data_IF_461847044913
#
_entry.id   IF_461847044913
#
_cell.length_a   1.000
_cell.length_b   1.000
_cell.length_c   1.000
_cell.angle_alpha   90.00
_cell.angle_beta   90.00
_cell.angle_gamma   90.00
#
_symmetry.space_group_name_H-M   'P 1'
#
loop_
_entity.id
_entity.type
_entity.pdbx_description
1 polymer ?
#
# COMPACT_ATOMS: atom_id res chain seq x y z
N UNK A 1 4.22 -24.89 -3.75
CA UNK A 1 4.50 -25.42 -1.79
C UNK A 1 5.80 -25.71 -1.27
N UNK A 2 6.66 -25.98 -2.15
CA UNK A 2 8.13 -26.78 -1.26
C UNK A 2 8.92 -25.00 -1.46
N UNK A 3 8.74 -24.13 -2.16
CA UNK A 3 9.62 -22.85 -1.89
C UNK A 3 9.03 -21.98 -0.90
N UNK A 4 7.87 -22.22 -0.73
CA UNK A 4 7.68 -21.19 0.71
C UNK A 4 7.45 -21.88 1.85
N UNK A 5 7.83 -23.39 2.32
CA UNK A 5 8.39 -24.25 3.19
C UNK A 5 9.22 -23.56 3.60
N UNK A 6 10.63 -23.55 2.95
CA UNK A 6 11.92 -22.95 2.65
C UNK A 6 11.94 -21.30 3.16
N UNK A 7 11.01 -21.00 2.90
CA UNK A 7 10.66 -19.34 2.91
C UNK A 7 9.95 -19.42 4.80
N UNK A 8 9.43 -19.81 5.23
CA UNK A 8 8.49 -19.80 6.53
C UNK A 8 8.88 -20.41 8.00
N UNK A 9 10.17 -21.68 7.09
CA UNK A 9 10.94 -22.62 8.26
C UNK A 9 12.11 -21.59 8.83
N UNK A 10 12.22 -21.82 9.88
CA UNK A 10 13.65 -21.67 10.65
C UNK A 10 14.77 -22.37 10.04
N UNK A 11 15.53 -21.48 9.29
CA UNK A 11 16.69 -22.22 9.05
C UNK A 11 17.21 -22.89 10.26
N UNK A 12 17.47 -24.24 9.79
CA UNK A 12 18.52 -25.36 10.81
C UNK A 12 19.71 -24.73 10.79
N UNK A 13 19.98 -24.31 11.99
CA UNK A 13 20.82 -23.23 12.30
C UNK A 13 22.33 -24.31 12.26
N UNK A 14 23.30 -23.88 11.94
CA UNK A 14 24.26 -22.55 12.22
C UNK A 14 25.31 -22.74 11.10
N UNK A 15 25.31 -21.54 9.87
CA UNK A 15 26.90 -21.50 9.76
C UNK A 15 27.97 -20.24 10.56
N UNK A 16 28.87 -19.75 10.12
CA UNK A 16 29.50 -18.38 11.35
C UNK A 16 28.24 -17.33 11.42
N UNK A 17 27.21 -17.44 10.35
CA UNK A 17 26.44 -15.39 10.72
C UNK A 17 25.50 -15.97 11.37
N UNK A 18 24.94 -14.49 12.51
CA UNK A 18 24.00 -14.59 13.40
C UNK A 18 22.46 -14.58 12.83
N UNK A 19 21.78 -15.38 13.40
CA UNK A 19 20.24 -15.07 13.12
C UNK A 19 19.72 -14.40 13.90
N UNK A 20 19.20 -13.38 13.09
CA UNK A 20 18.69 -12.28 13.08
C UNK A 20 16.84 -12.27 13.58
N UNK A 21 16.26 -12.01 14.39
CA UNK A 21 14.19 -12.35 14.45
C UNK A 21 13.48 -10.96 14.32
N UNK A 22 12.94 -11.01 13.11
CA UNK A 22 12.13 -10.40 12.67
C UNK A 22 11.63 -8.90 13.76
N UNK A 23 12.06 -7.85 13.82
CA UNK A 23 11.59 -7.21 14.75
C UNK A 23 10.27 -6.57 14.36
N UNK A 24 9.66 -6.76 13.76
CA UNK A 24 8.39 -6.03 13.46
C UNK A 24 7.14 -6.81 12.59
N UNK A 25 7.05 -8.08 13.62
CA UNK A 25 5.92 -9.10 12.90
C UNK A 25 4.87 -8.40 12.87
N UNK A 26 4.26 -8.42 14.29
CA UNK A 26 3.30 -7.86 14.84
C UNK A 26 2.84 -6.75 14.24
N UNK A 27 3.66 -5.35 13.36
CA UNK A 27 3.59 -4.64 12.65
C UNK A 27 2.69 -4.57 11.07
N UNK A 28 3.79 -5.70 10.97
CA UNK A 28 3.66 -6.22 9.59
C UNK A 28 2.30 -7.40 9.10
N UNK A 29 1.66 -7.52 10.34
CA UNK A 29 0.94 -8.36 10.78
C UNK A 29 -0.44 -7.66 10.16
N UNK A 30 -0.52 -6.24 11.07
CA UNK A 30 -1.10 -5.29 10.80
C UNK A 30 -1.55 -4.17 9.06
N UNK A 31 -0.52 -4.47 8.84
CA UNK A 31 -0.06 -3.88 7.65
C UNK A 31 -0.63 -4.61 6.37
N UNK A 32 -0.73 -5.87 6.40
CA UNK A 32 -1.42 -7.08 5.62
C UNK A 32 -2.53 -6.77 5.72
N UNK A 33 -3.57 -6.83 6.71
CA UNK A 33 -4.64 -6.35 7.37
C UNK A 33 -5.51 -5.23 6.21
N UNK A 34 -4.53 -4.13 6.56
CA UNK A 34 -4.66 -2.91 6.32
C UNK A 34 -4.37 -2.92 4.61
N UNK A 35 -3.78 -3.05 3.88
CA UNK A 35 -3.81 -3.96 2.35
C UNK A 35 -4.54 -4.41 1.56
N UNK A 36 -5.65 -5.57 2.50
CA UNK A 36 -6.47 -6.41 2.24
C UNK A 36 -7.63 -5.62 2.42
N UNK A 37 -7.84 -4.62 3.67
CA UNK A 37 -8.89 -3.53 3.18
C UNK A 37 -8.83 -2.58 2.22
N UNK A 38 -7.82 -2.22 1.62
CA UNK A 38 -7.71 -1.57 0.87
C UNK A 38 -7.84 -2.09 -0.72
N UNK A 39 -7.79 -2.91 -0.89
CA UNK A 39 -7.77 -4.31 -2.22
C UNK A 39 -9.39 -4.07 -1.99
N UNK A 40 -10.34 -4.55 -1.28
CA UNK A 40 -11.58 -4.82 -1.38
C UNK A 40 -12.04 -3.53 -1.98
N UNK A 41 -11.76 -2.33 -0.51
CA UNK A 41 -12.58 -1.11 -1.20
C UNK A 41 -12.33 -0.28 -2.33
N UNK A 42 -10.90 -0.37 -3.17
CA UNK A 42 -10.37 0.02 -4.20
C UNK A 42 -11.50 -1.40 -5.26
N UNK A 43 -11.21 -2.36 -5.13
CA UNK A 43 -12.31 -3.12 -6.17
C UNK A 43 -13.50 -3.09 -5.87
N UNK A 44 -14.25 -2.82 -5.20
CA UNK A 44 -15.65 -2.32 -4.89
C UNK A 44 -16.11 -0.86 -5.89
N UNK A 45 -14.89 0.03 -5.35
CA UNK A 45 -15.16 1.34 -5.68
C UNK A 45 -14.72 1.41 -7.55
N UNK A 46 -13.88 0.55 -7.73
CA UNK A 46 -13.59 0.22 -9.32
C UNK A 46 -15.07 -0.03 -9.79
N UNK A 47 -15.54 -1.10 -9.35
CA UNK A 47 -17.12 -2.18 -9.77
C UNK A 47 -18.20 -0.94 -9.86
N UNK A 48 -17.80 -0.04 -8.92
CA UNK A 48 -19.43 0.90 -8.72
C UNK A 48 -18.89 2.05 -8.53
N UNK A 49 -19.67 2.75 -9.77
CA UNK A 49 -20.38 2.67 -10.42
C UNK A 49 -20.01 1.67 -12.09
N UNK A 50 -20.60 1.18 -12.39
CA UNK A 50 -20.24 0.51 -13.85
C UNK A 50 -19.75 1.90 -14.89
N UNK A 51 -18.85 1.32 -15.22
CA UNK A 51 -17.56 2.64 -15.57
C UNK A 51 -18.26 2.77 -16.72
N UNK A 52 -19.11 2.42 -17.52
CA UNK A 52 -19.28 2.94 -18.54
C UNK A 52 -21.02 3.90 -18.69
N UNK A 53 -21.07 3.82 -17.51
CA UNK A 53 -23.02 5.15 -17.00
C UNK A 53 -21.74 6.13 -16.51
N UNK A 54 -20.64 6.27 -16.32
CA UNK A 54 -20.10 7.42 -15.72
C UNK A 54 -19.72 8.79 -16.57
N UNK A 55 -20.52 9.66 -16.73
CA UNK A 55 -20.24 10.30 -18.28
C UNK A 55 -19.89 11.59 -17.94
N UNK A 56 -18.92 11.80 -16.49
CA UNK A 56 -17.59 12.54 -16.08
C UNK A 56 -16.69 12.50 -16.60
N UNK A 57 -15.88 12.84 -17.22
CA UNK A 57 -14.51 12.61 -18.00
C UNK A 57 -13.39 12.93 -16.92
N UNK A 58 -13.62 13.67 -16.17
CA UNK A 58 -12.44 13.89 -14.96
C UNK A 58 -12.70 12.93 -13.38
N UNK A 59 -13.89 12.02 -13.23
CA UNK A 59 -14.19 11.24 -12.81
C UNK A 59 -13.46 9.46 -13.02
N UNK A 60 -13.30 9.80 -14.49
CA UNK A 60 -13.09 8.54 -15.53
C UNK A 60 -11.21 8.31 -14.90
N UNK A 61 -10.87 9.80 -14.57
CA UNK A 61 -9.15 9.19 -14.52
C UNK A 61 -9.34 8.30 -12.91
N UNK A 62 -10.14 8.87 -11.59
CA UNK A 62 -10.07 8.32 -10.34
C UNK A 62 -10.61 6.54 -10.88
N UNK A 63 -10.97 6.30 -12.10
CA UNK A 63 -11.20 4.48 -12.09
C UNK A 63 -9.65 3.93 -12.00
N UNK A 64 -8.87 4.56 -13.22
CA UNK A 64 -7.87 4.39 -13.38
C UNK A 64 -6.82 4.40 -12.11
N UNK A 65 -6.98 5.03 -11.53
CA UNK A 65 -6.42 5.37 -9.67
C UNK A 65 -7.10 3.95 -9.04
N UNK A 66 -8.10 3.68 -9.48
CA UNK A 66 -8.88 2.79 -8.26
C UNK A 66 -8.09 1.54 -8.72
N UNK A 67 -8.24 1.23 -10.07
CA UNK A 67 -7.04 -0.45 -10.61
C UNK A 67 -6.22 -0.07 -10.55
N UNK A 68 -5.46 1.14 -10.48
CA UNK A 68 -3.79 0.83 -9.99
C UNK A 68 -3.65 0.56 -8.16
N UNK A 69 -4.53 1.17 -7.62
CA UNK A 69 -4.13 0.78 -6.06
C UNK A 69 -4.73 -0.52 -5.44
N UNK A 70 -5.94 -0.93 -6.64
CA UNK A 70 -6.25 -2.38 -6.34
C UNK A 70 -4.76 -3.18 -6.50
N UNK A 71 -4.23 -3.14 -7.62
CA UNK A 71 -2.72 -3.79 -7.84
C UNK A 71 -2.16 -3.47 -6.70
N UNK A 72 -1.64 -2.47 -6.88
CA UNK A 72 -0.46 -2.07 -5.39
C UNK A 72 -1.01 -3.12 -4.23
N UNK A 73 -2.23 -2.45 -3.36
CA UNK A 73 -2.20 -3.27 -2.32
C UNK A 73 -2.44 -5.10 -2.42
N UNK A 74 -2.97 -5.39 -3.51
CA UNK A 74 -2.69 -6.73 -3.72
C UNK A 74 -0.96 -6.81 -3.70
N UNK A 75 -0.01 -6.62 -4.67
CA UNK A 75 1.30 -6.82 -4.22
C UNK A 75 1.61 -6.76 -3.14
N UNK A 76 1.30 -4.76 -2.57
CA UNK A 76 2.07 -5.42 -0.93
C UNK A 76 1.47 -6.53 0.23
N UNK A 77 0.11 -6.49 -0.23
CA UNK A 77 -0.18 -8.02 1.03
C UNK A 77 1.04 -8.96 0.58
N UNK A 78 1.21 -9.34 -0.68
CA UNK A 78 1.88 -10.97 -1.15
C UNK A 78 3.63 -9.97 0.02
N UNK A 79 3.70 -8.91 -0.57
CA UNK A 79 4.91 -8.69 -0.09
C UNK A 79 5.13 -9.34 1.45
N UNK A 80 4.26 -8.51 2.01
CA UNK A 80 4.17 -8.19 3.61
C UNK A 80 4.05 -9.74 4.20
N UNK A 81 3.03 -10.76 3.40
CA UNK A 81 2.61 -12.00 4.00
C UNK A 81 4.17 -12.92 3.56
N UNK A 82 5.14 -12.64 2.80
CA UNK A 82 6.16 -13.10 3.04
C UNK A 82 7.05 -12.75 4.22
N UNK A 83 7.34 -11.72 4.27
CA UNK A 83 8.01 -11.01 4.90
C UNK A 83 7.50 -11.54 6.37
N UNK A 84 6.24 -11.56 6.81
CA UNK A 84 5.82 -11.99 8.26
C UNK A 84 6.02 -13.49 8.10
N UNK A 85 6.18 -14.01 7.19
CA UNK A 85 6.82 -15.82 7.12
C UNK A 85 8.06 -15.75 7.88
N UNK A 86 8.71 -14.82 7.41
CA UNK A 86 10.41 -14.82 7.42
C UNK A 86 10.73 -14.34 8.66
N UNK A 87 10.59 -15.39 10.00
CA UNK A 87 10.56 -14.96 11.23
C UNK A 87 12.32 -14.86 12.07
N UNK A 88 12.96 -15.56 11.26
CA UNK A 88 14.57 -15.30 11.04
C UNK A 88 15.21 -15.51 9.88
N UNK A 89 16.58 -14.22 10.08
CA UNK A 89 16.92 -14.30 8.78
C UNK A 89 18.44 -14.15 9.05
N UNK A 90 19.32 -13.82 8.39
CA UNK A 90 20.68 -13.33 8.35
C UNK A 90 20.71 -11.91 8.49
N UNK A 91 21.71 -11.15 8.47
CA UNK A 91 22.01 -9.78 8.13
C UNK A 91 22.00 -9.55 7.01
N UNK A 92 22.25 -10.50 6.05
CA UNK A 92 22.15 -9.82 3.80
C UNK A 92 20.81 -10.20 3.67
N UNK A 93 20.02 -10.86 4.43
CA UNK A 93 19.04 -10.99 4.10
C UNK A 93 17.91 -9.86 4.71
N UNK A 94 18.25 -9.67 5.75
CA UNK A 94 17.48 -8.41 6.44
C UNK A 94 17.56 -7.13 5.83
N UNK A 95 18.88 -7.12 5.31
CA UNK A 95 19.36 -5.71 4.95
C UNK A 95 18.96 -5.37 3.16
N UNK A 96 18.27 -6.45 2.99
CA UNK A 96 17.85 -6.71 1.13
C UNK A 96 16.40 -6.60 1.90
N UNK A 97 15.89 -7.37 2.55
CA UNK A 97 14.20 -7.03 3.18
C UNK A 97 14.33 -5.70 3.56
N UNK A 98 15.00 -4.83 4.36
CA UNK A 98 15.00 -3.32 4.77
C UNK A 98 14.74 -2.67 3.35
N UNK A 99 15.97 -2.76 2.49
CA UNK A 99 15.86 -1.91 1.78
C UNK A 99 14.81 -2.38 0.65
N UNK A 100 14.17 -3.43 0.21
CA UNK A 100 12.78 -3.65 -0.66
C UNK A 100 11.47 -3.28 0.24
N UNK A 101 11.64 -3.01 1.78
CA UNK A 101 10.54 -2.31 2.27
C UNK A 101 10.49 -1.23 1.81
N UNK A 102 11.82 -0.53 2.23
CA UNK A 102 11.95 1.05 2.10
C UNK A 102 11.38 1.48 0.31
N UNK A 103 11.92 0.86 -0.79
CA UNK A 103 11.43 1.01 -1.54
C UNK A 103 10.17 1.19 -2.34
N UNK A 104 9.71 0.05 -1.56
CA UNK A 104 7.96 -0.47 -1.88
C UNK A 104 7.17 0.92 -1.20
N UNK A 105 7.73 1.33 0.26
CA UNK A 105 6.73 2.68 1.06
C UNK A 105 6.69 3.47 0.22
N UNK A 106 8.08 4.14 -0.22
CA UNK A 106 8.17 4.97 -1.11
C UNK A 106 7.35 4.79 -2.45
N UNK A 107 7.51 4.30 -3.05
CA UNK A 107 6.18 3.36 -4.52
C UNK A 107 4.83 3.81 -3.79
N UNK A 108 4.82 3.03 -2.72
CA UNK A 108 3.05 3.28 -1.87
C UNK A 108 3.00 4.67 -1.85
N UNK A 109 3.94 5.55 -1.25
CA UNK A 109 3.91 6.83 -1.32
C UNK A 109 3.73 7.50 -2.43
N UNK A 110 4.36 7.27 -3.04
CA UNK A 110 3.68 8.26 -5.11
C UNK A 110 2.74 7.80 -5.35
N UNK A 111 2.28 6.29 -4.99
CA UNK A 111 0.76 6.03 -5.34
C UNK A 111 0.14 6.59 -4.94
N UNK A 112 0.02 7.35 -3.31
CA UNK A 112 -0.78 7.70 -2.49
C UNK A 112 -0.92 9.71 -2.79
N UNK A 113 0.44 9.44 -3.29
CA UNK A 113 0.59 11.16 -3.78
C UNK A 113 -0.59 11.46 -5.18
N UNK A 114 -0.13 10.59 -5.78
CA UNK A 114 -0.96 10.53 -7.25
C UNK A 114 -2.64 10.21 -7.39
N UNK A 115 -2.96 9.90 -6.18
CA UNK A 115 -4.38 10.06 -5.73
C UNK A 115 -4.86 10.95 -5.27
N UNK A 116 -3.74 11.90 -4.39
CA UNK A 116 -4.16 13.24 -3.82
C UNK A 116 -4.41 14.42 -4.99
N UNK A 117 -3.31 13.93 -6.02
CA UNK A 117 -3.49 15.02 -7.29
C UNK A 117 -4.91 14.76 -8.06
N UNK A 118 -5.47 13.71 -8.40
CA UNK A 118 -6.72 13.88 -8.69
C UNK A 118 -8.04 13.91 -8.22
N UNK A 119 -7.72 13.89 -6.64
CA UNK A 119 -8.95 14.03 -5.57
C UNK A 119 -8.86 16.23 -5.94
N UNK A 120 -7.50 16.63 -5.68
CA UNK A 120 -7.85 18.25 -6.20
C UNK A 120 -8.24 18.73 -7.62
N UNK A 121 -7.77 17.50 -8.64
CA UNK A 121 -8.69 17.75 -10.17
C UNK A 121 -9.84 17.59 -10.11
N UNK A 122 -10.63 16.54 -9.58
CA UNK A 122 -12.11 16.57 -9.61
C UNK A 122 -12.69 17.20 -8.38
N UNK A 123 -11.88 17.79 -7.41
CA UNK A 123 -12.61 18.67 -6.99
C UNK A 123 -12.61 19.97 -7.32
N UNK A 124 -11.73 20.62 -8.30
CA UNK A 124 -11.84 21.85 -9.02
C UNK A 124 -12.72 21.68 -10.04
N UNK A 125 -12.97 20.28 -10.79
CA UNK A 125 -14.43 20.26 -11.48
C UNK A 125 -15.50 19.91 -11.10
N UNK A 126 -15.38 19.36 -9.57
CA UNK A 126 -17.16 19.43 -9.22
C UNK A 126 -17.05 20.79 -8.57
N UNK A 127 -16.81 21.81 -8.63
CA UNK A 127 -16.62 23.10 -8.00
C UNK A 127 -17.24 24.13 -8.85
N UNK A 128 -16.55 24.40 -9.95
CA UNK A 128 -16.43 25.03 -11.16
C UNK A 128 -17.66 25.12 -12.18
N UNK A 129 -18.97 24.40 -11.66
CA UNK A 129 -19.89 23.96 -11.96
C UNK A 129 -21.23 25.58 -12.33
N UNK A 130 -20.82 26.24 -12.12
CA UNK A 130 -21.48 27.75 -12.08
C UNK A 130 -21.09 28.53 -13.52
N UNK A 131 -20.22 27.76 -13.98
CA UNK A 131 -19.98 28.58 -15.23
C UNK A 131 -19.83 27.62 -16.73
N UNK A 132 -20.18 27.51 -17.21
CA UNK A 132 -20.26 27.08 -18.87
C UNK A 132 -20.31 25.92 -19.18
N UNK A 133 -20.88 25.45 -20.20
CA UNK A 133 -21.64 24.11 -20.97
C UNK A 133 -21.89 22.75 -20.54
N UNK A 134 -22.64 22.26 -21.92
CA UNK A 134 -23.74 21.02 -21.42
C UNK A 134 -22.47 19.61 -21.17
N UNK A 135 -21.09 19.31 -20.71
CA UNK A 135 -21.29 18.63 -20.13
C UNK A 135 -20.84 18.28 -18.87
N UNK A 136 -20.84 19.53 -18.39
CA UNK A 136 -20.92 19.40 -16.69
C UNK A 136 -22.06 19.07 -16.08
N UNK A 137 -23.12 19.05 -16.86
CA UNK A 137 -24.80 18.16 -16.61
C UNK A 137 -24.62 16.78 -15.93
N UNK A 138 -23.40 16.28 -16.65
CA UNK A 138 -23.29 14.59 -16.51
C UNK A 138 -22.38 14.41 -15.05
N UNK A 139 -21.94 15.87 -14.72
CA UNK A 139 -21.21 15.44 -13.02
C UNK A 139 -22.27 15.87 -12.28
N UNK A 140 -23.04 16.55 -12.03
CA UNK A 140 -23.88 16.66 -11.05
C UNK A 140 -25.11 15.35 -11.22
N UNK A 141 -24.72 14.26 -11.67
CA UNK A 141 -25.56 12.84 -11.05
C UNK A 141 -25.41 12.92 -9.95
N UNK A 142 -26.34 11.95 -9.05
CA UNK A 142 -25.81 11.42 -7.70
C UNK A 142 -25.07 10.29 -7.63
N UNK A 143 -25.01 9.58 -8.83
CA UNK A 143 -23.84 8.82 -8.83
C UNK A 143 -22.76 9.20 -9.10
N UNK A 144 -22.38 10.25 -9.35
CA UNK A 144 -21.08 11.15 -9.72
C UNK A 144 -20.63 11.63 -7.81
N UNK A 145 -21.57 11.99 -7.78
CA UNK A 145 -21.00 12.43 -6.13
C UNK A 145 -20.58 11.58 -5.72
N UNK A 146 -21.54 10.36 -5.91
CA UNK A 146 -21.37 8.74 -4.34
C UNK A 146 -20.17 8.44 -5.10
N UNK A 147 -19.84 8.42 -6.27
CA UNK A 147 -18.34 7.78 -6.62
C UNK A 147 -17.15 8.76 -6.16
N UNK A 148 -17.31 10.28 -6.09
CA UNK A 148 -16.23 10.71 -5.74
C UNK A 148 -16.05 10.52 -4.10
N UNK A 149 -17.01 11.01 -3.64
CA UNK A 149 -17.06 10.76 -2.30
C UNK A 149 -16.14 9.00 -2.04
N UNK A 150 -16.65 8.29 -2.60
CA UNK A 150 -15.99 6.97 -2.84
C UNK A 150 -14.89 6.97 -2.92
N UNK A 151 -14.52 7.45 -4.31
CA UNK A 151 -12.61 7.63 -3.97
C UNK A 151 -11.89 8.49 -3.25
N UNK A 152 -12.57 9.80 -3.14
CA UNK A 152 -11.85 10.76 -2.01
C UNK A 152 -12.15 9.62 -0.38
N UNK A 153 -12.38 9.05 -0.26
CA UNK A 153 -12.60 7.71 1.15
C UNK A 153 -11.32 6.92 1.05
N UNK A 154 -11.54 6.61 -0.48
CA UNK A 154 -10.75 5.42 -0.67
C UNK A 154 -9.19 5.94 -0.74
N UNK A 155 -8.82 7.39 -1.47
CA UNK A 155 -7.65 7.94 -1.52
C UNK A 155 -7.08 8.42 0.22
N UNK A 156 -8.14 8.97 0.63
CA UNK A 156 -7.61 9.09 2.80
C UNK A 156 -7.07 7.83 3.33
N UNK A 157 -7.69 6.62 2.84
CA UNK A 157 -6.92 5.60 3.53
C UNK A 157 -5.88 4.87 3.10
N UNK A 158 -5.61 5.21 1.84
CA UNK A 158 -4.66 4.82 0.84
C UNK A 158 -3.52 5.77 1.72
N UNK A 159 -3.56 6.92 2.22
CA UNK A 159 -2.73 8.02 2.55
C UNK A 159 -2.11 7.68 3.55
N UNK A 160 -2.98 7.21 4.89
CA UNK A 160 -3.26 6.62 5.84
C UNK A 160 -1.83 5.39 5.75
N UNK A 161 -2.32 4.49 5.26
CA UNK A 161 -1.78 3.14 4.71
C UNK A 161 -0.41 2.91 4.57
N UNK A 162 0.18 4.12 3.20
CA UNK A 162 1.48 4.62 2.56
C UNK A 162 2.26 5.27 4.22
N UNK A 163 1.85 6.09 4.72
CA UNK A 163 2.34 6.52 6.03
C UNK A 163 2.62 5.19 6.84
N UNK A 164 2.05 4.63 7.32
CA UNK A 164 1.96 3.04 8.07
C UNK A 164 3.30 2.45 7.69
N UNK A 165 3.51 2.44 6.11
CA UNK A 165 3.80 1.94 5.78
C UNK A 165 5.38 2.03 6.16
N UNK A 166 5.59 3.77 5.39
CA UNK A 166 6.77 4.34 5.70
C UNK A 166 7.54 4.16 7.09
N UNK A 167 6.78 4.03 8.25
CA UNK A 167 6.84 4.61 10.09
C UNK A 167 7.41 2.52 9.98
N UNK A 168 6.60 1.55 9.62
CA UNK A 168 7.10 0.31 10.16
C UNK A 168 7.94 0.30 8.96
N UNK A 169 8.76 0.37 7.79
CA UNK A 169 10.46 0.88 7.36
C UNK A 169 11.09 1.03 8.41
N UNK A 170 10.55 2.23 9.02
CA UNK A 170 11.93 2.99 9.49
C UNK A 170 12.15 1.76 10.83
N UNK A 171 11.34 1.31 11.19
CA UNK A 171 11.05 0.53 12.72
C UNK A 171 11.34 -0.54 12.22
N UNK A 172 11.70 -1.13 10.84
CA UNK A 172 12.28 -2.32 10.40
C UNK A 172 14.16 -2.26 10.62
N UNK A 173 14.27 -1.20 9.70
CA UNK A 173 15.76 -0.69 9.79
C UNK A 173 16.07 -0.53 11.04
N UNK A 174 15.82 0.00 11.97
CA UNK A 174 16.58 0.51 12.97
C UNK A 174 16.41 -0.85 14.31
N UNK A 175 15.02 -1.53 14.10
CA UNK A 175 15.29 -2.88 14.72
C UNK A 175 15.94 -3.97 14.01
N UNK A 176 16.74 -3.83 12.89
CA UNK A 176 17.60 -4.80 12.69
C UNK A 176 18.99 -4.22 13.24
N UNK A 177 19.12 -2.90 12.99
CA UNK A 177 20.78 -2.16 13.46
C UNK A 177 20.77 -2.79 14.56
N UNK A 178 19.42 -2.47 15.58
CA UNK A 178 20.33 -2.75 16.88
C UNK A 178 20.73 -4.35 17.39
N UNK A 179 19.82 -5.36 16.57
CA UNK A 179 20.46 -6.37 17.01
C UNK A 179 21.67 -6.88 16.28
N UNK A 180 21.94 -6.34 15.67
CA UNK A 180 23.10 -6.29 14.83
C UNK A 180 24.31 -5.95 16.05
N UNK A 181 23.81 -4.82 16.46
CA UNK A 181 24.42 -4.29 17.53
C UNK A 181 25.24 -4.89 18.59
N UNK A 182 23.76 -5.49 18.83
CA UNK A 182 23.60 -6.48 20.13
C UNK A 182 24.86 -7.75 20.15
N UNK A 183 24.53 -8.05 18.72
CA UNK A 183 25.43 -9.54 18.46
C UNK A 183 26.97 -9.07 18.56
N UNK A 184 26.99 -8.08 17.84
CA UNK A 184 28.48 -7.75 17.65
C UNK A 184 29.28 -7.61 18.95
N UNK A 185 28.67 -7.29 19.92
CA UNK A 185 29.17 -6.62 21.58
C UNK A 185 29.38 -8.09 21.90
N UNK A 186 28.66 -9.35 21.70
CA UNK A 186 28.92 -10.24 22.07
C UNK A 186 29.85 -11.39 21.96
N UNK A 187 30.72 -10.91 20.79
CA UNK A 187 31.42 -11.46 19.59
C UNK A 187 32.71 -11.01 20.12
#
# INVERSE_FOLDING_TARGET
MMMIKYICSKPTGGGPAPLILNPVGKWVKALIMLHILLFFAASITFVFPSVGDLFCPDLLLNVNYCAACSVVAFAMTIYFSLLYCQSWGTEREWASASLITMALAIADMLAAGWGIVLLVESSASMTDQDSETEMNYACSDWKAYLFYYATATLISIHVIIALSCAVVSIILAQGVGTQLEEIRRIV
#
